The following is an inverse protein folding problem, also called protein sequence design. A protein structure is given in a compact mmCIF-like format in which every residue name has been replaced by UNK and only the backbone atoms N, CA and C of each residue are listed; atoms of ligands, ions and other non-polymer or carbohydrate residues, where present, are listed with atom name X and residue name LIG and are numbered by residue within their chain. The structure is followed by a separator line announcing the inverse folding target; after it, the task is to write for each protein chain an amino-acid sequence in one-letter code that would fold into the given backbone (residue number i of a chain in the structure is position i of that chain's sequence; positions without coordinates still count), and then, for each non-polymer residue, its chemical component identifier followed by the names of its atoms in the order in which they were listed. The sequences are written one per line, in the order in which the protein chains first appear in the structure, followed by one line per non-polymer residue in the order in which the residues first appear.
data_IF_880901095451
#
_entry.id   IF_880901095451
#
_cell.length_a   1.000
_cell.length_b   1.000
_cell.length_c   1.000
_cell.angle_alpha   90.00
_cell.angle_beta   90.00
_cell.angle_gamma   90.00
#
_symmetry.space_group_name_H-M   'P 1'
#
loop_
_entity.id
_entity.type
_entity.pdbx_description
1 polymer ?
#
# COMPACT_ATOMS: atom_id res chain seq x y z
N UNK A 1 17.04 5.05 3.50
CA UNK A 1 17.69 3.90 4.09
C UNK A 1 17.05 2.76 3.95
N UNK A 2 16.95 2.05 3.56
CA UNK A 2 15.98 0.85 4.12
C UNK A 2 16.31 -0.53 5.05
N UNK A 3 15.23 -0.21 6.16
CA UNK A 3 15.90 -0.91 7.55
C UNK A 3 15.15 -2.02 7.63
N UNK A 4 16.05 -3.50 8.37
CA UNK A 4 15.28 -4.26 8.73
C UNK A 4 15.01 -4.29 10.29
N UNK A 5 14.35 -5.44 10.65
CA UNK A 5 14.37 -5.85 12.27
C UNK A 5 13.92 -7.00 12.09
N UNK A 6 14.68 -7.71 12.98
CA UNK A 6 14.48 -9.51 13.39
C UNK A 6 13.18 -9.65 14.62
N UNK A 7 12.21 -10.44 14.28
CA UNK A 7 11.55 -10.17 15.06
C UNK A 7 11.63 -11.15 16.39
N UNK A 8 11.25 -10.62 17.60
CA UNK A 8 11.47 -11.12 18.81
C UNK A 8 11.04 -12.99 18.84
N UNK A 9 10.90 -13.42 18.28
CA UNK A 9 10.38 -14.64 18.39
C UNK A 9 11.02 -15.55 17.17
N UNK A 10 11.96 -14.93 16.36
CA UNK A 10 12.86 -15.08 15.34
C UNK A 10 14.01 -16.06 15.55
N UNK A 11 14.25 -17.11 15.00
CA UNK A 11 15.55 -18.32 15.11
C UNK A 11 15.78 -18.50 13.63
N UNK A 12 16.85 -17.93 13.72
CA UNK A 12 17.76 -18.28 12.38
C UNK A 12 18.61 -19.22 13.17
N UNK A 13 19.00 -20.19 11.59
CA UNK A 13 20.07 -21.20 11.47
C UNK A 13 21.12 -20.85 10.32
N UNK A 14 22.32 -21.92 10.67
CA UNK A 14 22.96 -22.23 9.54
C UNK A 14 22.37 -23.18 8.80
N UNK A 15 23.12 -23.63 7.63
CA UNK A 15 22.09 -24.52 6.82
C UNK A 15 23.06 -25.46 7.69
N UNK A 16 23.99 -25.92 8.32
CA UNK A 16 24.04 -27.08 8.89
C UNK A 16 23.43 -27.13 10.51
N UNK A 17 22.63 -26.38 10.92
CA UNK A 17 21.67 -26.20 11.77
C UNK A 17 21.96 -25.68 13.10
N UNK A 18 22.87 -25.05 13.04
CA UNK A 18 23.69 -23.77 13.92
C UNK A 18 22.50 -22.42 14.42
N UNK A 19 22.21 -22.57 15.40
CA UNK A 19 21.40 -21.33 15.78
C UNK A 19 22.58 -20.58 15.68
N UNK A 20 22.14 -19.02 14.80
CA UNK A 20 22.82 -17.85 14.98
C UNK A 20 22.15 -16.62 15.56
N UNK A 21 23.02 -15.47 16.80
CA UNK A 21 22.40 -14.57 17.34
C UNK A 21 22.15 -13.20 16.59
N UNK A 22 21.67 -12.72 16.74
CA UNK A 22 21.13 -11.00 15.79
C UNK A 22 22.29 -10.62 15.71
N UNK A 23 23.53 -10.40 16.30
CA UNK A 23 24.80 -10.08 16.04
C UNK A 23 25.26 -10.71 15.02
N UNK A 24 25.12 -12.44 15.00
CA UNK A 24 26.14 -12.92 13.90
C UNK A 24 25.18 -13.32 12.40
N UNK A 25 24.31 -12.25 12.19
CA UNK A 25 23.41 -12.29 11.44
C UNK A 25 23.58 -11.28 10.58
N UNK A 26 23.54 -11.05 9.19
CA UNK A 26 23.21 -9.84 8.28
C UNK A 26 22.27 -9.91 6.91
N UNK A 27 21.17 -8.76 7.24
CA UNK A 27 19.97 -8.89 6.11
C UNK A 27 21.01 -8.40 5.12
N UNK A 28 20.56 -8.78 4.08
CA UNK A 28 20.68 -8.25 2.63
C UNK A 28 19.24 -7.82 1.73
N UNK A 29 19.32 -6.56 1.51
CA UNK A 29 18.01 -6.24 0.55
C UNK A 29 18.87 -5.56 -0.05
N UNK A 30 18.73 -5.45 -1.82
CA UNK A 30 19.75 -4.68 -3.03
C UNK A 30 18.10 -4.58 -4.03
N UNK A 31 18.10 -3.28 -4.72
CA UNK A 31 17.48 -3.57 -5.87
C UNK A 31 17.95 -4.03 -6.73
N UNK A 32 17.41 -4.80 -7.42
CA UNK A 32 17.39 -5.49 -8.78
C UNK A 32 17.26 -4.39 -9.96
N UNK A 33 18.47 -3.96 -10.72
CA UNK A 33 18.53 -3.05 -11.81
C UNK A 33 18.84 -3.76 -12.58
N UNK A 34 19.10 -4.84 -12.98
CA UNK A 34 19.80 -5.84 -13.97
C UNK A 34 18.09 -6.32 -15.03
N UNK A 35 18.06 -5.58 -16.04
CA UNK A 35 17.26 -5.97 -16.61
C UNK A 35 16.35 -6.92 -16.86
N UNK A 36 17.47 -8.19 -17.20
CA UNK A 36 17.46 -9.32 -17.66
C UNK A 36 16.70 -10.50 -16.26
N UNK A 37 17.02 -10.01 -14.91
CA UNK A 37 16.72 -10.48 -13.65
C UNK A 37 15.01 -9.86 -13.24
N UNK A 38 14.90 -8.70 -13.70
CA UNK A 38 13.74 -7.91 -13.49
C UNK A 38 13.05 -8.44 -14.40
N UNK A 39 12.99 -9.07 -16.10
CA UNK A 39 12.19 -9.83 -16.89
C UNK A 39 11.89 -11.21 -16.42
N UNK A 40 12.75 -11.73 -15.74
CA UNK A 40 12.53 -13.36 -15.57
C UNK A 40 11.60 -13.08 -13.99
N UNK A 41 11.58 -12.24 -12.96
CA UNK A 41 10.38 -12.42 -12.06
C UNK A 41 9.14 -11.32 -12.70
N UNK A 42 9.09 -10.64 -13.54
CA UNK A 42 7.86 -10.06 -14.01
C UNK A 42 7.73 -11.42 -14.89
N UNK A 43 8.09 -12.05 -15.70
CA UNK A 43 7.42 -13.20 -16.47
C UNK A 43 6.96 -13.95 -15.34
N UNK A 44 7.44 -14.58 -14.22
CA UNK A 44 7.45 -15.93 -13.30
C UNK A 44 5.71 -15.06 -12.92
N UNK A 45 5.61 -13.67 -12.54
CA UNK A 45 4.26 -13.62 -12.15
C UNK A 45 3.66 -13.44 -12.83
N UNK A 46 3.77 -13.06 -14.67
CA UNK A 46 2.56 -12.92 -15.33
C UNK A 46 2.08 -14.37 -15.40
N UNK A 47 3.14 -15.07 -15.73
CA UNK A 47 2.69 -17.13 -15.67
C UNK A 47 1.55 -17.54 -15.14
N UNK A 48 1.43 -17.00 -13.90
CA UNK A 48 0.89 -17.12 -12.65
C UNK A 48 -0.62 -16.15 -12.52
N UNK A 49 -0.49 -15.12 -13.58
CA UNK A 49 -1.53 -14.20 -13.73
C UNK A 49 -1.94 -13.11 -12.29
N UNK A 50 -0.94 -13.00 -12.00
CA UNK A 50 -0.26 -11.84 -10.82
C UNK A 50 -1.21 -10.39 -11.59
N UNK A 51 -1.94 -9.66 -10.68
CA UNK A 51 -2.70 -8.51 -11.03
C UNK A 51 -1.06 -7.04 -10.79
N UNK A 52 -0.13 -7.20 -11.27
CA UNK A 52 0.61 -6.35 -11.17
C UNK A 52 -0.17 -4.87 -11.90
N UNK A 53 0.60 -3.62 -10.72
CA UNK A 53 0.35 -2.46 -11.38
C UNK A 53 1.63 -1.99 -12.41
N UNK A 54 0.98 -0.46 -12.70
CA UNK A 54 1.55 -0.05 -13.72
C UNK A 54 3.04 0.16 -13.45
N UNK A 55 3.70 0.06 -12.75
CA UNK A 55 4.97 0.32 -12.19
C UNK A 55 5.58 -0.77 -11.04
N UNK A 56 6.55 -0.99 -11.05
CA UNK A 56 7.65 -2.16 -10.62
C UNK A 56 8.97 -2.04 -9.87
N UNK A 57 9.21 -2.27 -8.56
CA UNK A 57 10.14 -2.12 -8.26
C UNK A 57 10.68 -3.44 -7.51
N UNK A 58 11.80 -3.76 -8.24
CA UNK A 58 11.86 -5.16 -7.84
C UNK A 58 13.57 -5.25 -7.04
N UNK A 59 13.19 -5.91 -6.10
CA UNK A 59 14.45 -6.40 -4.69
C UNK A 59 14.80 -7.84 -4.38
N UNK A 60 15.78 -7.81 -4.71
CA UNK A 60 16.23 -9.38 -3.38
C UNK A 60 16.59 -9.47 -2.24
N UNK A 61 15.88 -9.95 -1.21
CA UNK A 61 16.01 -10.19 0.12
C UNK A 61 16.67 -11.21 0.10
N UNK A 62 17.97 -11.15 1.44
CA UNK A 62 18.75 -12.06 1.50
C UNK A 62 19.10 -12.38 2.86
N UNK A 63 19.60 -13.66 3.61
CA UNK A 63 19.80 -13.10 5.11
C UNK A 63 21.25 -14.61 4.95
N UNK A 64 22.32 -14.06 5.59
CA UNK A 64 23.41 -14.80 5.35
C UNK A 64 24.05 -14.67 7.35
N UNK A 65 24.92 -14.93 7.20
CA UNK A 65 26.06 -14.87 8.37
C UNK A 65 27.00 -13.65 8.29
N UNK A 66 27.75 -13.42 9.39
CA UNK A 66 29.04 -12.59 9.34
C UNK A 66 29.71 -13.00 8.22
N UNK A 67 30.03 -14.42 7.94
CA UNK A 67 31.20 -14.64 7.23
C UNK A 67 30.98 -14.87 5.45
N UNK A 68 29.39 -14.67 5.33
CA UNK A 68 28.36 -14.14 4.39
C UNK A 68 27.60 -15.57 3.51
N UNK A 69 27.69 -16.77 4.48
CA UNK A 69 27.07 -18.04 3.94
C UNK A 69 25.45 -17.93 4.26
N UNK A 70 25.14 -18.40 3.54
CA UNK A 70 23.38 -18.40 3.41
C UNK A 70 23.11 -19.17 4.74
N UNK A 71 21.88 -18.36 5.77
CA UNK A 71 21.49 -18.34 6.76
C UNK A 71 19.64 -18.63 6.97
N UNK A 72 19.23 -19.10 7.41
CA UNK A 72 17.83 -19.71 7.24
C UNK A 72 17.03 -19.18 8.15
N UNK A 73 15.64 -19.01 8.38
CA UNK A 73 14.75 -18.61 9.42
C UNK A 73 14.04 -19.54 8.93
N UNK A 74 14.13 -20.34 10.51
CA UNK A 74 13.00 -21.63 10.74
C UNK A 74 12.03 -21.47 11.62
N UNK A 75 11.96 -20.00 12.05
CA UNK A 75 10.56 -19.62 13.21
C UNK A 75 10.25 -18.17 12.92
N UNK A 76 9.27 -17.35 13.27
CA UNK A 76 9.34 -16.45 13.52
C UNK A 76 8.92 -15.54 11.95
N UNK A 77 9.61 -14.22 12.21
CA UNK A 77 9.25 -12.87 11.03
C UNK A 77 10.50 -11.92 10.58
N UNK A 78 10.97 -11.52 9.76
CA UNK A 78 11.70 -10.47 9.83
C UNK A 78 11.02 -9.85 9.35
N UNK A 79 10.65 -8.09 9.90
CA UNK A 79 10.51 -6.79 9.26
C UNK A 79 11.14 -6.29 8.62
N UNK A 80 10.86 -5.57 7.32
CA UNK A 80 11.77 -4.73 6.60
C UNK A 80 11.01 -3.44 6.40
N UNK A 81 11.71 -2.13 6.09
CA UNK A 81 10.79 -0.81 6.12
C UNK A 81 11.66 -0.28 4.85
N UNK A 82 10.70 -1.05 3.73
CA UNK A 82 11.32 -0.71 2.38
C UNK A 82 10.92 1.17 2.01
N UNK A 83 12.19 1.77 1.27
CA UNK A 83 11.61 3.49 0.69
C UNK A 83 10.18 3.31 -0.31
N UNK A 84 9.96 4.33 0.01
CA UNK A 84 8.80 4.35 -1.37
C UNK A 84 9.80 4.38 -2.57
N UNK A 85 9.30 4.03 -3.45
CA UNK A 85 9.50 4.14 -4.44
C UNK A 85 9.46 5.92 -5.41
N UNK A 86 10.36 6.27 -6.31
CA UNK A 86 10.64 7.75 -6.22
C UNK A 86 9.60 8.73 -7.11
N UNK A 87 9.02 9.46 -6.64
CA UNK A 87 8.09 10.42 -6.44
C UNK A 87 6.37 9.48 -5.76
N UNK A 88 6.66 9.22 -4.97
CA UNK A 88 5.57 7.84 -4.60
C UNK A 88 5.69 8.12 -3.12
N UNK A 89 4.17 8.02 -2.39
CA UNK A 89 4.53 8.08 -0.72
C UNK A 89 2.95 7.23 -0.26
N UNK A 90 2.99 7.40 1.10
CA UNK A 90 1.52 6.88 1.46
C UNK A 90 -0.15 7.01 0.92
N UNK A 91 0.02 7.95 -0.25
CA UNK A 91 -1.18 7.76 -0.61
C UNK A 91 -1.35 7.41 -1.83
N UNK A 92 0.07 6.91 -2.36
CA UNK A 92 -0.48 5.86 -3.49
C UNK A 92 -0.22 4.22 -2.97
N UNK A 93 -0.88 3.60 -4.62
CA UNK A 93 -1.40 2.29 -3.86
C UNK A 93 -0.04 1.30 -4.38
N UNK A 94 -0.18 0.78 -2.97
CA UNK A 94 0.86 -0.59 -3.22
C UNK A 94 0.52 -1.73 -3.20
N UNK A 95 1.28 -2.62 -3.94
CA UNK A 95 0.89 -4.13 -3.88
C UNK A 95 2.16 -5.22 -3.57
N UNK A 96 2.85 -6.16 -2.77
CA UNK A 96 3.66 -6.33 -2.67
C UNK A 96 3.63 -7.88 -3.06
N UNK A 97 4.51 -8.71 -3.84
CA UNK A 97 4.35 -10.01 -4.26
C UNK A 97 5.90 -10.95 -3.75
N UNK A 98 6.09 -11.66 -3.37
CA UNK A 98 7.15 -12.47 -2.79
C UNK A 98 7.14 -13.76 -3.95
N UNK A 99 8.03 -13.76 -4.09
CA UNK A 99 8.49 -14.84 -5.53
C UNK A 99 9.38 -15.77 -4.91
N UNK A 100 9.29 -16.68 -4.21
CA UNK A 100 9.62 -17.98 -3.33
C UNK A 100 10.95 -18.63 -4.39
N UNK A 101 11.78 -19.18 -3.68
CA UNK A 101 12.54 -19.89 -4.69
C UNK A 101 11.88 -21.42 -5.17
N UNK A 102 11.16 -22.06 -4.59
CA UNK A 102 10.12 -23.24 -4.83
C UNK A 102 9.38 -22.93 -6.01
N UNK A 103 9.35 -21.49 -6.43
CA UNK A 103 8.21 -21.10 -7.65
C UNK A 103 7.39 -20.57 -7.30
N UNK A 104 6.44 -20.54 -6.33
CA UNK A 104 5.53 -19.83 -5.17
C UNK A 104 5.21 -18.33 -5.22
N UNK A 105 4.01 -17.75 -5.56
CA UNK A 105 4.20 -16.37 -5.38
C UNK A 105 3.31 -16.42 -4.18
N UNK A 106 3.55 -15.08 -3.63
CA UNK A 106 2.82 -14.78 -1.97
C UNK A 106 2.07 -13.83 -2.53
N UNK A 107 1.16 -12.89 -2.35
CA UNK A 107 1.08 -12.03 -1.87
C UNK A 107 1.25 -11.38 -0.80
N UNK A 108 1.89 -10.58 -0.67
CA UNK A 108 2.15 -10.25 0.78
C UNK A 108 1.43 -9.00 1.54
N UNK A 109 1.01 -8.77 2.83
CA UNK A 109 0.15 -7.80 3.44
C UNK A 109 1.27 -6.33 3.97
N UNK A 110 0.97 -5.74 3.50
CA UNK A 110 1.66 -4.32 3.24
C UNK A 110 1.16 -3.31 4.13
N UNK A 111 2.13 -2.42 4.94
CA UNK A 111 1.88 -1.67 6.08
C UNK A 111 2.35 -0.10 5.47
N UNK A 112 1.58 0.77 5.22
CA UNK A 112 2.44 2.30 4.89
C UNK A 112 2.78 3.23 6.23
N UNK A 113 3.69 3.69 5.59
CA UNK A 113 3.94 4.55 7.21
C UNK A 113 4.71 5.86 6.65
N UNK A 114 4.81 7.00 7.48
CA UNK A 114 5.21 8.08 7.00
C UNK A 114 6.97 7.91 6.08
N UNK A 115 7.43 7.06 6.83
CA UNK A 115 8.73 6.34 6.46
C UNK A 115 9.22 5.33 5.61
N UNK A 116 7.77 5.11 5.08
CA UNK A 116 7.98 3.84 3.85
C UNK A 116 7.06 2.82 4.01
N UNK A 117 7.23 1.53 2.98
CA UNK A 117 6.28 0.41 2.74
C UNK A 117 6.76 -0.74 3.91
N UNK A 118 6.51 -1.03 5.08
CA UNK A 118 6.63 -2.07 5.66
C UNK A 118 6.08 -3.58 5.45
N UNK A 119 7.01 -4.44 5.47
CA UNK A 119 6.53 -5.82 5.01
C UNK A 119 7.38 -6.55 6.10
N UNK A 120 6.20 -7.79 6.41
CA UNK A 120 6.84 -9.07 7.22
C UNK A 120 7.04 -10.14 6.47
N UNK A 121 8.17 -11.01 6.26
CA UNK A 121 8.11 -11.91 5.52
C UNK A 121 8.99 -13.11 5.89
N UNK A 122 8.86 -13.77 6.14
CA UNK A 122 9.45 -15.48 6.28
C UNK A 122 10.48 -15.90 5.05
N UNK A 123 10.36 -15.28 4.20
CA UNK A 123 11.67 -16.08 3.07
C UNK A 123 12.29 -15.09 2.59
N UNK A 124 13.22 -15.36 2.11
CA UNK A 124 14.62 -14.71 1.72
C UNK A 124 14.74 -14.84 0.12
N UNK A 125 14.41 -14.32 -1.03
CA UNK A 125 13.85 -14.35 -2.01
C UNK A 125 13.93 -12.84 -2.91
N UNK A 126 13.44 -12.58 -3.87
CA UNK A 126 12.66 -12.15 -4.59
C UNK A 126 11.46 -11.50 -4.24
N UNK A 127 11.51 -9.82 -4.54
CA UNK A 127 10.16 -9.36 -4.14
C UNK A 127 10.20 -8.30 -4.66
N UNK A 128 8.84 -8.30 -5.36
CA UNK A 128 8.21 -7.41 -6.20
C UNK A 128 7.39 -6.60 -5.73
N UNK A 129 7.89 -5.10 -5.69
CA UNK A 129 6.54 -3.76 -5.06
C UNK A 129 5.86 -3.36 -6.10
N UNK A 130 4.29 -3.76 -6.94
CA UNK A 130 3.77 -2.70 -7.52
C UNK A 130 3.12 -1.80 -7.22
N UNK A 131 3.06 -1.02 -7.88
CA UNK A 131 2.34 0.36 -7.45
C UNK A 131 1.55 1.35 -8.27
N UNK A 132 0.87 1.87 -8.00
CA UNK A 132 -0.15 2.94 -9.09
C UNK A 132 0.00 4.17 -8.15
N UNK A 133 0.43 5.22 -9.22
CA UNK A 133 0.47 6.76 -8.90
C UNK A 133 -0.86 7.61 -8.38
N UNK A 134 -1.28 7.48 -7.50
CA UNK A 134 -2.34 8.46 -7.04
C UNK A 134 -2.09 9.74 -6.88
N UNK A 135 -2.44 9.98 -8.29
CA UNK A 135 -2.35 12.08 -8.28
C UNK A 135 -3.48 12.37 -7.72
N UNK A 136 -3.73 12.87 -6.64
CA UNK A 136 -4.60 13.30 -5.85
C UNK A 136 -5.36 14.65 -7.20
N UNK A 137 -6.24 14.65 -7.32
CA UNK A 137 -6.97 15.90 -8.22
C UNK A 137 -6.49 16.71 -7.56
N UNK A 138 -5.26 17.96 -8.69
CA UNK A 138 -5.40 19.10 -8.42
C UNK A 138 -6.86 19.73 -7.95
N UNK A 139 -6.81 20.28 -6.87
CA UNK A 139 -8.38 21.16 -6.33
C UNK A 139 -7.23 22.66 -6.09
N UNK A 140 -7.05 22.76 -7.50
CA UNK A 140 -6.55 24.37 -7.82
C UNK A 140 -7.94 25.43 -7.02
N UNK A 141 -7.90 25.76 -6.12
CA UNK A 141 -8.26 26.57 -5.63
C UNK A 141 -8.68 27.69 -6.01
N UNK A 142 -9.01 28.15 -7.30
CA UNK A 142 -8.80 29.14 -7.73
C UNK A 142 -9.61 30.09 -7.04
N UNK A 143 -8.50 30.99 -5.93
CA UNK A 143 -8.79 32.33 -5.75
C UNK A 143 -8.25 33.39 -5.95
N UNK A 144 -9.28 33.25 -7.56
CA UNK A 144 -9.52 34.28 -8.42
C UNK A 144 -9.77 35.34 -8.02
N UNK A 145 -9.16 36.24 -7.25
CA UNK A 145 -8.99 37.89 -6.18
C UNK A 145 -8.77 38.73 -7.74
N UNK A 146 -9.25 38.80 -8.72
CA UNK A 146 -9.18 39.97 -9.00
C UNK A 146 -10.81 40.88 -9.57
N UNK A 147 -10.68 42.53 -9.27
CA UNK A 147 -11.47 43.22 -9.70
C UNK A 147 -12.86 43.39 -8.84
N UNK A 148 -12.64 44.73 -7.75
CA UNK A 148 -13.84 45.43 -7.65
C UNK A 148 -14.36 46.01 -8.77
N UNK A 149 -14.97 45.78 -9.54
CA UNK A 149 -16.40 46.97 -9.94
C UNK A 149 -17.48 46.48 -9.35
N UNK A 150 -18.16 47.30 -8.59
CA UNK A 150 -19.58 47.44 -7.99
C UNK A 150 -20.01 47.92 -9.31
N UNK A 151 -21.38 47.10 -9.56
CA UNK A 151 -22.80 47.46 -10.00
C UNK A 151 -23.88 46.07 -9.77
N UNK A 152 -24.82 46.49 -9.39
CA UNK A 152 -26.42 45.78 -10.03
C UNK A 152 -26.92 44.56 -9.88
N UNK A 153 -27.43 43.80 -8.99
CA UNK A 153 -28.83 43.58 -9.17
C UNK A 153 -28.98 42.22 -9.28
N UNK A 154 -29.64 40.84 -8.74
CA UNK A 154 -29.99 40.23 -9.31
C UNK A 154 -29.97 39.19 -9.70
N UNK A 155 -29.31 37.90 -9.43
CA UNK A 155 -30.62 36.83 -9.05
C UNK A 155 -29.60 35.36 -8.50
N UNK A 156 -30.22 34.99 -7.38
CA UNK A 156 -30.23 33.69 -6.93
C UNK A 156 -29.88 32.62 -7.71
N UNK A 157 -29.01 31.48 -7.32
CA UNK A 157 -28.41 30.45 -7.20
C UNK A 157 -29.58 29.43 -7.30
N UNK A 158 -29.63 28.22 -8.15
CA UNK A 158 -29.54 26.92 -7.63
C UNK A 158 -28.28 26.32 -8.40
N UNK A 159 -27.57 25.53 -7.63
CA UNK A 159 -27.52 24.17 -7.82
C UNK A 159 -25.86 23.97 -6.85
N UNK A 160 -26.58 23.56 -5.97
CA UNK A 160 -25.69 21.92 -4.91
C UNK A 160 -26.46 21.71 -4.05
N UNK A 161 -26.31 20.40 -4.05
CA UNK A 161 -27.51 19.33 -3.27
C UNK A 161 -26.72 19.14 -2.04
N UNK A 162 -27.62 19.28 -0.67
CA UNK A 162 -27.07 18.65 0.60
C UNK A 162 -28.67 18.42 1.10
N UNK A 163 -28.24 17.18 1.65
CA UNK A 163 -28.80 15.87 1.93
C UNK A 163 -28.94 15.83 3.19
N UNK A 164 -29.50 15.78 4.05
CA UNK A 164 -29.94 14.60 5.37
C UNK A 164 -30.75 15.75 6.21
N UNK A 165 -31.69 14.78 6.65
CA UNK A 165 -32.05 14.46 8.99
C UNK A 165 -32.10 15.77 9.87
N UNK A 166 -33.23 15.37 9.88
CA UNK A 166 -33.87 15.32 11.60
C UNK A 166 -35.13 15.57 11.96
N UNK A 167 -35.63 14.60 12.78
CA UNK A 167 -36.70 14.51 13.97
C UNK A 167 -37.52 15.96 14.01
N UNK A 168 -38.61 16.07 14.53
CA UNK A 168 -39.34 16.83 15.47
C UNK A 168 -40.91 16.56 15.39
N UNK A 169 -41.69 15.85 15.97
CA UNK A 169 -43.12 16.28 15.74
C UNK A 169 -43.77 17.37 15.97
N UNK A 170 -44.71 18.04 15.70
CA UNK A 170 -46.06 18.73 16.01
C UNK A 170 -46.67 19.05 15.08
N UNK A 171 -48.03 18.47 14.47
CA UNK A 171 -49.01 18.42 15.49
C UNK A 171 -50.47 19.24 14.68
N UNK A 172 -51.82 18.63 15.13
CA UNK A 172 -53.08 19.10 14.52
C UNK A 172 -53.43 19.11 12.74
N UNK A 173 -54.34 18.10 12.20
CA UNK A 173 -55.78 18.13 12.69
C UNK A 173 -56.71 18.82 11.42
N UNK A 174 -57.17 18.34 10.70
CA UNK A 174 -58.34 18.83 10.81
C UNK A 174 -59.40 18.12 9.33
N UNK A 175 -60.25 17.25 9.19
CA UNK A 175 -61.58 17.28 9.21
C UNK A 175 -61.60 16.95 7.36
N UNK A 176 -62.93 16.01 7.33
CA UNK A 176 -63.96 15.73 6.46
C UNK A 176 -63.47 15.76 4.68
N UNK A 177 -64.15 15.25 3.71
CA UNK A 177 -65.76 15.05 4.11
C UNK A 177 -66.21 13.60 3.19
N UNK A 178 -66.89 12.65 3.15
CA UNK A 178 -67.97 11.69 3.18
C UNK A 178 -68.08 11.87 1.65
N UNK A 179 -67.67 10.67 1.29
CA UNK A 179 -69.83 10.10 0.60
C UNK A 179 -69.68 8.81 -0.12
N UNK A 180 -69.69 7.52 0.68
CA UNK A 180 -70.71 6.54 -0.29
C UNK A 180 -71.38 6.75 -1.23
N UNK A 181 -71.71 5.24 -1.79
CA UNK A 181 -72.70 4.51 -1.87
C UNK A 181 -72.73 3.92 -2.94
N UNK A 182 -72.78 2.66 -3.09
CA UNK A 182 -73.48 1.25 -2.07
C UNK A 182 -73.70 -0.13 -2.62
#
# INVERSE_FOLDING_TARGET
MAAATIGPDAVVKTVDGTVLTADQIKLILTTVTENEQQFAIKNKLESQAMALKANNAYYHIGLTDMAGNTAELVQGTIRFLLAYPDGTGEQDSFVVYHVKDNGEIENMPVQLSANGIVIETTGFSDFVVSYDIVRSADTTHNTDTDDVKTADMAQTLPYTVMLLAAFGCFGLVVTSKKRHAK
#
